data_IF_302345592364
#
_entry.id   IF_302345592364
#
_cell.length_a   1.000
_cell.length_b   1.000
_cell.length_c   1.000
_cell.angle_alpha   90.00
_cell.angle_beta   90.00
_cell.angle_gamma   90.00
#
_symmetry.space_group_name_H-M   'P 1'
#
loop_
_entity.id
_entity.type
_entity.pdbx_description
1 polymer ?
#
# COMPACT_ATOMS: atom_id res chain seq x y z
N UNK A 1 9.80 16.50 -1.53
CA UNK A 1 9.49 15.03 -1.03
C UNK A 1 10.16 14.33 0.05
N UNK A 2 10.03 15.25 0.63
CA UNK A 2 10.84 14.65 2.28
C UNK A 2 9.66 14.58 3.03
N UNK A 3 8.18 14.90 3.49
CA UNK A 3 7.63 14.29 4.32
C UNK A 3 6.75 12.77 4.15
N UNK A 4 7.34 12.03 3.41
CA UNK A 4 6.48 10.76 3.29
C UNK A 4 7.12 9.62 3.92
N UNK A 5 8.44 9.75 4.49
CA UNK A 5 8.53 9.61 5.29
C UNK A 5 8.30 9.31 6.90
N UNK A 6 7.46 10.09 7.28
CA UNK A 6 6.19 9.87 8.60
C UNK A 6 5.35 9.23 8.39
N UNK A 7 4.97 9.16 7.06
CA UNK A 7 3.71 8.33 6.85
C UNK A 7 3.30 6.73 7.08
N UNK A 8 4.88 6.31 6.95
CA UNK A 8 5.23 5.25 6.52
C UNK A 8 5.68 4.52 7.95
N UNK A 9 5.04 3.95 9.37
CA UNK A 9 5.38 3.55 10.24
C UNK A 9 5.29 2.31 10.56
N UNK A 10 5.99 1.84 11.15
CA UNK A 10 5.33 0.53 11.74
C UNK A 10 4.19 0.18 11.98
N UNK A 11 3.79 1.24 13.11
CA UNK A 11 2.55 1.27 13.58
C UNK A 11 1.36 1.44 12.53
N UNK A 12 1.47 2.31 11.69
CA UNK A 12 0.44 2.52 10.56
C UNK A 12 0.35 1.52 10.01
N UNK A 13 1.45 1.14 9.72
CA UNK A 13 0.99 -0.59 8.66
C UNK A 13 0.67 -1.73 9.47
N UNK A 14 0.64 -1.77 10.90
CA UNK A 14 0.25 -2.55 11.67
C UNK A 14 -1.34 -2.51 11.19
N UNK A 15 -2.42 -1.25 11.84
CA UNK A 15 -3.33 -0.61 11.89
C UNK A 15 -4.08 -0.79 10.48
N UNK A 16 -2.92 -0.85 9.29
CA UNK A 16 -3.35 -0.81 8.44
C UNK A 16 -3.82 -2.52 7.75
N UNK A 17 -2.93 -3.02 8.33
CA UNK A 17 -3.17 -4.61 8.01
C UNK A 17 -4.29 -5.23 8.72
N UNK A 18 -4.26 -4.75 10.12
CA UNK A 18 -5.56 -4.90 11.09
C UNK A 18 -7.16 -4.97 10.28
N UNK A 19 -7.02 -3.60 9.95
CA UNK A 19 -8.25 -3.14 8.59
C UNK A 19 -8.65 -3.96 7.64
N UNK A 20 -7.58 -4.49 6.89
CA UNK A 20 -8.05 -5.20 6.02
C UNK A 20 -8.47 -6.95 5.97
N UNK A 21 -7.54 -7.38 7.38
CA UNK A 21 -8.23 -8.57 8.13
C UNK A 21 -9.15 -8.43 9.16
N UNK A 22 -9.64 -7.92 9.71
CA UNK A 22 -10.69 -7.42 10.57
C UNK A 22 -12.10 -7.15 9.54
N UNK A 23 -12.14 -6.89 8.54
CA UNK A 23 -12.83 -6.41 7.31
C UNK A 23 -14.02 -7.54 7.30
N UNK A 24 -15.35 -7.76 7.79
CA UNK A 24 -16.31 -8.26 7.55
C UNK A 24 -16.60 -8.87 6.20
N UNK A 25 -16.10 -7.63 5.30
CA UNK A 25 -16.79 -7.55 3.72
C UNK A 25 -15.86 -8.20 2.83
N UNK A 26 -14.89 -8.50 3.43
CA UNK A 26 -13.47 -8.84 3.24
C UNK A 26 -12.50 -10.60 3.95
N UNK A 27 -13.42 -11.23 4.20
CA UNK A 27 -12.88 -12.53 4.03
C UNK A 27 -11.52 -13.07 4.22
N UNK A 28 -10.41 -12.26 4.30
CA UNK A 28 -9.29 -12.43 4.40
C UNK A 28 -9.09 -13.25 5.43
N UNK A 29 -8.42 -14.49 5.66
CA UNK A 29 -8.04 -14.85 6.80
C UNK A 29 -6.28 -14.82 6.75
N UNK A 30 -5.98 -14.82 7.88
CA UNK A 30 -4.99 -14.38 8.31
C UNK A 30 -3.81 -16.32 8.20
N UNK A 31 -2.50 -15.55 6.96
CA UNK A 31 -1.92 -16.78 6.45
C UNK A 31 -1.09 -17.61 7.97
N UNK A 32 -0.68 -18.38 7.62
CA UNK A 32 0.54 -19.30 8.04
C UNK A 32 1.92 -18.25 8.03
N UNK A 33 2.05 -17.26 6.76
CA UNK A 33 3.48 -16.72 6.34
C UNK A 33 2.87 -15.39 5.77
N UNK A 34 3.87 -14.55 6.38
CA UNK A 34 3.80 -12.96 5.42
C UNK A 34 4.75 -12.66 4.81
N UNK A 35 5.21 -12.83 3.45
CA UNK A 35 6.30 -12.53 2.58
C UNK A 35 6.31 -10.72 2.53
N UNK A 36 7.44 -9.73 3.34
CA UNK A 36 7.46 -8.95 3.20
C UNK A 36 8.66 -8.57 2.63
N UNK A 37 9.31 -7.46 2.02
CA UNK A 37 10.82 -6.98 1.78
C UNK A 37 11.61 -6.70 3.12
N UNK A 38 12.91 -6.09 3.29
CA UNK A 38 13.62 -6.11 4.99
C UNK A 38 13.23 -4.47 5.10
N UNK A 39 12.40 -3.63 4.99
CA UNK A 39 11.68 -2.63 5.01
C UNK A 39 11.75 -2.39 6.49
N UNK A 40 12.00 -1.33 7.40
CA UNK A 40 12.01 -1.14 8.31
C UNK A 40 10.31 -1.10 9.39
N UNK A 41 9.17 -0.77 8.47
CA UNK A 41 8.07 -0.82 8.47
C UNK A 41 7.27 -1.81 9.12
N UNK A 42 7.79 -3.22 8.06
CA UNK A 42 7.31 -4.08 8.45
C UNK A 42 8.03 -4.82 10.09
N UNK A 43 8.58 -4.12 10.62
CA UNK A 43 9.50 -4.87 12.10
C UNK A 43 8.44 -4.31 13.56
N UNK A 44 8.90 -4.14 14.80
CA UNK A 44 8.29 -3.27 15.26
C UNK A 44 6.69 -3.93 15.88
N UNK A 45 5.96 -2.87 15.89
CA UNK A 45 4.22 -3.33 16.16
C UNK A 45 3.71 -4.43 14.61
N UNK A 46 4.09 -3.69 13.43
CA UNK A 46 4.02 -4.99 12.81
C UNK A 46 4.22 -6.59 12.95
N UNK A 47 5.67 -6.84 13.32
CA UNK A 47 6.22 -7.87 13.86
C UNK A 47 5.03 -8.64 15.28
N UNK A 48 4.88 -7.46 15.96
CA UNK A 48 3.97 -7.76 17.10
C UNK A 48 2.35 -8.36 16.79
N UNK A 49 1.76 -7.39 16.09
CA UNK A 49 0.76 -7.80 15.39
C UNK A 49 0.63 -9.26 14.53
N UNK A 50 1.76 -9.46 13.68
CA UNK A 50 2.19 -11.07 12.63
C UNK A 50 1.81 -12.15 14.31
N UNK A 51 2.86 -11.90 15.45
CA UNK A 51 2.55 -12.94 16.11
C UNK A 51 1.53 -13.61 17.18
N UNK A 52 0.89 -11.99 17.35
CA UNK A 52 -0.53 -12.46 17.95
C UNK A 52 -1.66 -13.19 17.08
N UNK A 53 -1.05 -12.86 15.62
CA UNK A 53 -1.90 -14.21 14.22
C UNK A 53 -1.21 -15.25 14.26
N UNK A 54 -0.48 -15.82 15.03
CA UNK A 54 0.23 -16.59 14.52
C UNK A 54 1.33 -16.70 13.00
N UNK A 55 1.39 -15.69 12.62
CA UNK A 55 2.22 -15.34 11.24
C UNK A 55 3.00 -15.37 11.25
N UNK A 56 4.33 -16.10 10.68
CA UNK A 56 5.51 -16.30 10.17
C UNK A 56 5.61 -15.02 9.16
N UNK A 57 6.31 -13.93 9.72
CA UNK A 57 7.27 -13.31 8.44
C UNK A 57 7.95 -13.84 7.81
N UNK A 58 8.03 -14.00 6.78
CA UNK A 58 9.38 -14.13 5.37
C UNK A 58 10.04 -13.37 4.96
N UNK A 59 11.39 -12.98 4.85
CA UNK A 59 11.66 -12.06 4.42
C UNK A 59 11.86 -12.20 3.03
N UNK A 60 12.10 -11.65 1.67
CA UNK A 60 12.27 -12.07 0.58
C UNK A 60 13.84 -11.88 0.22
N UNK A 61 14.29 -12.55 0.04
CA UNK A 61 15.86 -13.11 -0.29
C UNK A 61 16.26 -11.95 -1.41
N UNK A 62 15.17 -12.23 -2.99
CA UNK A 62 16.07 -11.34 -3.86
C UNK A 62 14.30 -10.87 -4.07
N UNK A 63 14.74 -9.68 -5.51
CA UNK A 63 13.69 -8.72 -5.62
C UNK A 63 12.91 -9.59 -6.81
N UNK A 64 12.92 -10.70 -6.88
CA UNK A 64 11.85 -11.46 -8.03
C UNK A 64 11.36 -12.35 -7.31
N UNK A 65 11.37 -12.29 -5.63
CA UNK A 65 9.86 -13.28 -4.88
C UNK A 65 9.19 -12.37 -4.60
N UNK A 66 9.11 -10.74 -4.81
CA UNK A 66 8.79 -10.08 -4.82
C UNK A 66 7.66 -9.51 -5.95
N UNK A 67 7.77 -10.11 -7.23
CA UNK A 67 7.34 -10.02 -8.18
C UNK A 67 5.77 -9.80 -8.24
N UNK A 68 4.54 -10.43 -7.92
CA UNK A 68 3.87 -10.57 -7.88
C UNK A 68 3.26 -9.23 -7.60
N UNK A 69 3.74 -8.33 -6.25
CA UNK A 69 3.36 -7.41 -5.65
C UNK A 69 4.36 -6.05 -6.41
N UNK A 70 5.34 -6.14 -7.29
CA UNK A 70 5.64 -5.13 -7.96
C UNK A 70 4.87 -5.10 -9.20
N UNK A 71 4.30 -6.71 -9.68
CA UNK A 71 3.62 -6.40 -11.10
C UNK A 71 2.09 -5.63 -10.55
N UNK A 72 1.47 -6.20 -9.54
CA UNK A 72 0.26 -5.83 -9.34
C UNK A 72 0.33 -3.76 -8.75
N UNK A 73 1.17 -3.70 -8.21
CA UNK A 73 1.60 -2.50 -8.07
C UNK A 73 1.94 -1.56 -9.16
N UNK A 74 2.85 -1.90 -10.03
CA UNK A 74 2.60 -0.66 -11.68
C UNK A 74 1.64 -1.05 -12.13
N UNK A 75 0.71 -2.45 -12.57
CA UNK A 75 -0.46 -2.22 -13.09
C UNK A 75 -1.33 -1.42 -12.59
N UNK A 76 -1.78 -1.43 -11.25
CA UNK A 76 -2.48 -0.50 -10.57
C UNK A 76 -2.11 0.73 -11.01
N UNK A 77 -0.92 1.41 -10.66
CA UNK A 77 -0.08 2.41 -10.94
C UNK A 77 -0.45 3.11 -12.52
N UNK A 78 -0.09 2.33 -13.27
CA UNK A 78 -0.53 2.28 -15.01
C UNK A 78 -2.57 2.87 -15.23
N UNK A 79 -3.19 2.24 -14.09
CA UNK A 79 -4.55 2.90 -14.31
C UNK A 79 -4.98 3.82 -13.72
N UNK A 80 -4.48 3.93 -12.59
CA UNK A 80 -4.71 5.38 -11.43
C UNK A 80 -4.40 6.60 -12.35
N UNK A 81 -3.01 6.65 -13.14
CA UNK A 81 -2.28 7.23 -13.82
C UNK A 81 -3.22 8.26 -14.61
N UNK A 82 -3.74 7.31 -15.97
CA UNK A 82 -4.61 7.66 -16.80
C UNK A 82 -5.88 8.53 -15.95
N UNK A 83 -6.97 7.87 -15.25
CA UNK A 83 -7.63 8.50 -14.62
C UNK A 83 -7.51 9.85 -13.78
N UNK A 84 -6.35 9.58 -13.30
CA UNK A 84 -6.02 11.20 -12.64
C UNK A 84 -5.66 12.01 -13.72
N UNK A 85 -4.66 11.49 -14.67
CA UNK A 85 -3.98 12.42 -15.37
C UNK A 85 -5.29 13.64 -16.27
N UNK A 86 -7.15 12.14 -16.58
CA UNK A 86 -7.68 12.96 -17.34
C UNK A 86 -8.54 13.85 -16.17
N UNK A 87 -8.80 13.24 -14.88
CA UNK A 87 -8.84 14.80 -14.07
C UNK A 87 -8.10 15.81 -13.89
N UNK A 88 -7.09 16.09 -14.26
CA UNK A 88 -6.23 17.03 -13.98
C UNK A 88 -6.32 17.70 -15.63
N UNK A 89 -6.56 17.35 -16.56
CA UNK A 89 -7.10 17.83 -17.79
C UNK A 89 -8.21 18.29 -17.67
N UNK A 90 -9.48 17.89 -17.41
CA UNK A 90 -10.61 18.44 -17.33
C UNK A 90 -10.42 20.07 -16.35
N UNK A 91 -9.93 19.49 -15.13
CA UNK A 91 -9.44 20.41 -14.30
C UNK A 91 -9.08 21.87 -14.49
N UNK A 92 -7.79 21.85 -15.16
CA UNK A 92 -7.32 22.94 -16.71
C UNK A 92 -7.79 23.13 -16.77
N UNK A 93 -8.96 22.93 -17.92
CA UNK A 93 -9.99 22.97 -18.84
C UNK A 93 -10.84 24.06 -17.94
N UNK A 94 -11.79 23.65 -17.32
CA UNK A 94 -12.34 24.24 -15.75
C UNK A 94 -11.94 25.45 -15.39
N UNK A 95 -10.60 25.48 -15.23
CA UNK A 95 -9.99 26.87 -14.35
C UNK A 95 -9.74 27.75 -15.82
N UNK A 96 -9.59 27.20 -17.08
CA UNK A 96 -9.62 27.77 -17.88
C UNK A 96 -10.81 29.15 -18.31
N UNK A 97 -11.74 28.21 -18.16
CA UNK A 97 -13.32 28.75 -18.75
C UNK A 97 -13.29 29.65 -17.53
N UNK A 98 -13.25 29.67 -16.35
CA UNK A 98 -13.49 30.32 -15.25
C UNK A 98 -12.64 31.94 -15.24
N UNK A 99 -11.38 31.51 -15.80
CA UNK A 99 -10.66 32.58 -16.00
C UNK A 99 -11.00 33.95 -17.17
N UNK A 100 -11.79 33.14 -18.16
CA UNK A 100 -12.20 33.92 -19.87
C UNK A 100 -13.59 34.90 -19.21
N UNK A 101 -14.22 34.62 -17.92
CA UNK A 101 -15.51 35.08 -17.43
C UNK A 101 -14.92 35.92 -16.33
#
# INVERSE_FOLDING_TARGET
VKDRQEILTSKTIAQALKKVYDNLKCLLVWSEKFLTDRGPEFRGDCKKLMREHDVKIQKAFTKNTMSITKKFNGDLTRKLFHSQDASNLLTLHLNKIFWVW
#
